data_IF_932813515900
#
_entry.id   IF_932813515900
#
_cell.length_a   1.000
_cell.length_b   1.000
_cell.length_c   1.000
_cell.angle_alpha   90.00
_cell.angle_beta   90.00
_cell.angle_gamma   90.00
#
_symmetry.space_group_name_H-M   'P 1'
#
loop_
_entity.id
_entity.type
_entity.pdbx_description
1 polymer ?
#
# COMPACT_ATOMS: atom_id res chain seq x y z
N UNK A 1 8.69 -15.04 -25.88
CA UNK A 1 8.89 -13.19 -25.94
C UNK A 1 9.08 -13.26 -24.32
N UNK A 2 9.79 -12.45 -23.97
CA UNK A 2 10.34 -11.86 -22.80
C UNK A 2 8.93 -10.58 -22.05
N UNK A 3 8.69 -11.16 -20.76
CA UNK A 3 8.03 -10.19 -20.13
C UNK A 3 8.67 -8.51 -20.35
N UNK A 4 8.55 -8.07 -20.54
CA UNK A 4 9.40 -6.52 -20.28
C UNK A 4 9.40 -6.31 -18.65
N UNK A 5 10.54 -5.28 -18.18
CA UNK A 5 10.33 -5.07 -16.79
C UNK A 5 9.19 -3.87 -16.32
N UNK A 6 8.53 -4.23 -15.00
CA UNK A 6 7.90 -3.42 -14.68
C UNK A 6 8.31 -2.90 -13.29
N UNK A 7 8.29 -1.80 -13.03
CA UNK A 7 9.40 -0.46 -11.87
C UNK A 7 7.58 -0.07 -11.20
N UNK A 8 8.50 -0.24 -9.69
CA UNK A 8 7.21 0.43 -8.86
C UNK A 8 8.15 2.03 -8.15
N UNK A 9 7.12 2.78 -7.99
CA UNK A 9 8.16 3.70 -6.94
C UNK A 9 7.16 3.52 -5.80
N UNK A 10 8.10 3.85 -4.94
CA UNK A 10 8.04 3.70 -3.23
C UNK A 10 8.23 5.39 -2.72
N UNK A 11 7.08 5.18 -1.58
CA UNK A 11 6.98 7.08 -0.81
C UNK A 11 5.90 6.58 -0.09
N UNK A 12 6.34 6.84 1.48
CA UNK A 12 6.20 7.27 2.30
C UNK A 12 4.95 8.00 2.20
N UNK A 13 5.12 9.14 1.94
CA UNK A 13 3.76 10.11 1.53
C UNK A 13 4.17 11.66 1.37
N UNK A 14 3.67 12.66 0.96
CA UNK A 14 3.88 13.96 1.14
C UNK A 14 3.02 15.41 1.52
N UNK A 15 3.19 16.25 1.93
CA UNK A 15 2.87 17.27 2.74
C UNK A 15 1.26 17.44 2.22
N UNK A 16 0.61 17.37 1.38
CA UNK A 16 -0.40 17.74 1.19
C UNK A 16 -1.59 16.78 0.13
N UNK A 17 -2.89 16.83 -0.13
CA UNK A 17 -3.44 16.39 -1.63
C UNK A 17 -3.00 16.17 -2.34
N UNK A 18 -2.47 17.54 -3.07
CA UNK A 18 -2.55 18.35 -4.34
C UNK A 18 -1.20 17.85 -4.25
N UNK A 19 0.02 17.77 -3.25
CA UNK A 19 1.48 17.21 -3.62
C UNK A 19 0.71 15.38 -3.84
N UNK A 20 0.28 14.67 -3.26
CA UNK A 20 -0.04 13.46 -3.11
C UNK A 20 -0.70 12.87 -4.64
N UNK A 21 -1.67 13.49 -5.11
CA UNK A 21 -2.41 13.56 -6.34
C UNK A 21 -1.45 13.97 -7.22
N UNK A 22 -0.70 14.53 -7.77
CA UNK A 22 0.51 15.11 -8.54
C UNK A 22 1.73 14.05 -8.81
N UNK A 23 1.90 13.64 -7.71
CA UNK A 23 2.74 12.68 -7.47
C UNK A 23 2.21 11.33 -8.27
N UNK A 24 0.91 10.50 -7.68
CA UNK A 24 0.34 9.77 -8.32
C UNK A 24 0.30 9.62 -10.02
N UNK A 25 -0.37 10.99 -10.53
CA UNK A 25 -0.73 11.45 -11.66
C UNK A 25 0.88 11.24 -12.36
N UNK A 26 1.95 12.06 -12.00
CA UNK A 26 3.26 11.94 -12.47
C UNK A 26 3.85 10.35 -12.59
N UNK A 27 3.62 9.58 -11.55
CA UNK A 27 4.02 8.24 -11.54
C UNK A 27 3.45 7.41 -12.91
N UNK A 28 1.96 7.47 -13.01
CA UNK A 28 1.41 7.18 -14.55
C UNK A 28 2.10 7.43 -15.67
N UNK A 29 2.10 9.12 -15.66
CA UNK A 29 2.65 10.01 -16.77
C UNK A 29 3.89 8.95 -17.62
N UNK A 30 4.93 8.78 -16.15
CA UNK A 30 5.87 8.22 -16.61
C UNK A 30 6.62 7.06 -16.64
N UNK A 31 5.24 6.15 -16.24
CA UNK A 31 5.51 4.79 -17.10
C UNK A 31 5.93 3.56 -15.69
N UNK A 32 5.45 4.37 -14.79
CA UNK A 32 5.82 3.35 -14.00
C UNK A 32 4.34 2.63 -13.34
N UNK A 33 4.43 1.12 -13.34
CA UNK A 33 3.44 0.13 -13.27
C UNK A 33 3.10 0.44 -11.76
N UNK A 34 3.14 0.65 -10.75
CA UNK A 34 3.01 0.91 -9.49
C UNK A 34 3.46 1.45 -8.81
N UNK A 35 2.51 2.36 -7.91
CA UNK A 35 2.56 3.11 -6.53
C UNK A 35 2.55 2.29 -5.65
N UNK A 36 3.56 2.14 -4.66
CA UNK A 36 4.03 1.34 -3.57
C UNK A 36 3.72 2.82 -1.73
N UNK A 37 3.23 1.76 -0.97
CA UNK A 37 3.10 2.63 -0.06
C UNK A 37 3.62 1.95 1.28
N UNK A 38 4.45 2.03 1.68
CA UNK A 38 4.99 1.34 3.05
C UNK A 38 3.92 1.19 4.42
N UNK A 39 4.08 0.31 5.31
CA UNK A 39 2.76 0.14 6.23
C UNK A 39 4.02 0.19 7.35
N UNK A 40 4.00 1.65 7.33
CA UNK A 40 4.45 2.00 9.35
C UNK A 40 3.69 3.28 10.11
N UNK A 41 3.35 2.80 11.13
CA UNK A 41 2.44 3.81 11.55
C UNK A 41 3.15 4.82 12.30
N UNK A 42 4.27 5.15 12.16
CA UNK A 42 5.33 6.12 12.74
C UNK A 42 5.39 7.10 11.59
N UNK A 43 5.81 7.12 10.45
CA UNK A 43 6.07 7.68 9.68
C UNK A 43 4.91 7.34 8.21
N UNK A 44 4.76 8.18 7.69
CA UNK A 44 4.17 7.98 6.36
C UNK A 44 2.72 8.03 6.54
N UNK A 45 1.91 8.05 5.37
CA UNK A 45 0.56 7.81 4.84
C UNK A 45 0.43 6.53 5.78
N UNK A 46 -1.29 6.64 6.43
CA UNK A 46 -1.76 4.85 5.96
C UNK A 46 -2.40 4.84 4.89
N UNK A 47 -1.14 4.02 4.25
CA UNK A 47 -1.50 2.96 3.34
C UNK A 47 -2.64 2.58 2.26
N UNK A 48 -4.01 2.13 2.63
CA UNK A 48 -5.03 2.08 2.34
C UNK A 48 -5.91 3.30 1.69
N UNK A 49 -5.56 4.16 3.16
CA UNK A 49 -6.54 5.62 3.00
C UNK A 49 -5.36 6.43 1.69
N UNK A 50 -4.37 6.44 1.56
CA UNK A 50 -3.71 7.03 0.35
C UNK A 50 -3.66 6.29 -0.87
N UNK A 51 -3.63 5.03 -0.49
CA UNK A 51 -3.94 4.19 -1.87
C UNK A 51 -5.13 4.67 -2.74
N UNK A 52 -6.36 5.13 -1.68
CA UNK A 52 -7.64 4.86 -2.24
C UNK A 52 -7.83 6.49 -3.25
N UNK A 53 -7.21 7.35 -2.85
CA UNK A 53 -7.04 8.28 -3.27
C UNK A 53 -6.06 8.49 -4.59
N UNK A 54 -5.23 7.59 -4.28
CA UNK A 54 -4.23 7.76 -5.65
C UNK A 54 -4.97 6.54 -7.00
N UNK A 55 -5.79 6.31 -6.31
CA UNK A 55 -6.50 4.97 -7.33
C UNK A 55 -7.43 6.00 -7.91
N UNK A 56 -8.12 7.05 -7.40
CA UNK A 56 -9.00 7.85 -7.58
C UNK A 56 -8.70 8.66 -9.08
N UNK A 57 -7.21 9.54 -8.33
CA UNK A 57 -6.80 10.22 -8.98
C UNK A 57 -6.17 9.79 -10.56
N UNK A 58 -6.15 8.08 -10.65
CA UNK A 58 -5.34 7.71 -12.26
C UNK A 58 -6.45 6.88 -12.60
N UNK A 59 -5.71 6.49 -13.52
CA UNK A 59 -6.56 5.17 -14.43
C UNK A 59 -6.39 3.95 -14.89
N UNK A 60 -4.75 3.66 -14.88
CA UNK A 60 -3.70 2.58 -15.32
C UNK A 60 -3.10 2.17 -14.21
N UNK A 61 -2.51 3.41 -13.16
CA UNK A 61 -1.82 3.12 -12.25
C UNK A 61 -1.74 1.92 -11.39
N UNK A 62 -1.20 1.12 -11.29
CA UNK A 62 -1.65 0.01 -9.84
C UNK A 62 -1.03 0.28 -9.05
N UNK A 63 -1.65 -0.30 -7.86
CA UNK A 63 -1.47 0.45 -6.42
C UNK A 63 -1.16 -0.62 -5.12
N UNK A 64 -0.18 -0.47 -4.36
CA UNK A 64 -0.11 -1.40 -3.10
C UNK A 64 0.79 -1.37 -2.44
N UNK A 65 0.92 -1.92 -1.13
CA UNK A 65 1.96 -1.62 0.01
C UNK A 65 2.74 -2.93 -0.05
N UNK A 66 4.37 -2.71 0.14
CA UNK A 66 5.38 -3.30 0.29
C UNK A 66 5.80 -2.90 1.50
N UNK A 67 5.43 -3.83 2.49
CA UNK A 67 4.38 -5.03 2.46
C UNK A 67 3.67 -4.20 3.86
N UNK A 68 1.83 -4.88 3.27
CA UNK A 68 1.28 -5.24 4.89
C UNK A 68 1.65 -5.73 5.72
N UNK A 69 1.56 -4.96 6.51
CA UNK A 69 2.37 -5.67 7.97
C UNK A 69 0.52 -6.53 9.10
N UNK A 70 1.27 -7.58 8.66
CA UNK A 70 0.31 -8.71 9.03
C UNK A 70 -0.01 -8.22 10.87
N UNK A 71 0.82 -7.57 11.65
CA UNK A 71 0.30 -7.79 13.05
C UNK A 71 -0.21 -6.20 13.22
N UNK A 72 -0.75 -5.51 12.04
CA UNK A 72 -1.38 -4.36 12.73
C UNK A 72 -2.96 -4.41 13.05
N UNK A 73 -3.65 -5.25 11.78
CA UNK A 73 -4.52 -4.95 11.71
C UNK A 73 -5.51 -6.81 11.56
N UNK A 74 -6.43 -6.95 11.89
CA UNK A 74 -7.41 -8.31 11.56
C UNK A 74 -7.40 -8.63 10.55
N UNK A 75 -6.92 -10.16 9.86
CA UNK A 75 -6.93 -10.66 8.60
C UNK A 75 -8.25 -10.09 7.82
N UNK A 76 -9.12 -10.98 8.63
CA UNK A 76 -10.82 -10.47 7.96
C UNK A 76 -11.14 -9.05 7.78
N UNK A 77 -10.58 -7.89 7.94
CA UNK A 77 -10.74 -6.41 7.89
C UNK A 77 -9.66 -6.04 6.64
N UNK A 78 -8.71 -6.70 6.86
CA UNK A 78 -7.73 -6.25 5.70
C UNK A 78 -8.08 -7.06 4.33
N UNK A 79 -8.73 -8.23 4.58
CA UNK A 79 -8.93 -8.86 3.27
C UNK A 79 -10.28 -8.16 2.80
N UNK A 80 -11.68 -7.64 3.67
CA UNK A 80 -12.77 -6.71 3.15
C UNK A 80 -11.92 -5.46 2.63
N UNK A 81 -11.21 -4.61 2.97
CA UNK A 81 -10.56 -3.68 2.91
C UNK A 81 -9.95 -3.75 0.86
N UNK A 82 -9.32 -4.65 1.16
CA UNK A 82 -8.45 -4.87 0.11
C UNK A 82 -9.39 -5.08 -1.29
N UNK A 83 -10.04 -6.25 -0.78
CA UNK A 83 -11.48 -6.35 -1.92
C UNK A 83 -12.13 -5.24 -2.71
N UNK A 84 -12.43 -4.93 -1.76
CA UNK A 84 -13.21 -3.30 -1.60
C UNK A 84 -12.47 -2.18 -2.92
N UNK A 85 -11.14 -2.06 -2.52
CA UNK A 85 -10.47 -1.11 -2.90
C UNK A 85 -10.24 -1.94 -4.34
N UNK A 86 -9.56 -2.81 -4.81
CA UNK A 86 -9.21 -3.59 -5.64
C UNK A 86 -10.35 -3.53 -7.08
N UNK A 87 -12.19 -3.57 -6.27
CA UNK A 87 -13.12 -3.25 -7.01
C UNK A 87 -13.41 -1.43 -7.86
N UNK A 88 -12.99 -0.94 -6.30
CA UNK A 88 -13.02 0.91 -6.48
C UNK A 88 -11.75 1.12 -7.39
N UNK A 89 -10.71 0.49 -7.53
CA UNK A 89 -9.07 0.76 -8.57
C UNK A 89 -9.65 -0.20 -10.21
N UNK A 90 -10.82 -0.50 -9.95
CA UNK A 90 -11.04 -1.51 -11.70
C UNK A 90 -9.99 -2.36 -11.82
N UNK A 91 -9.54 -3.00 -10.41
CA UNK A 91 -8.90 -4.49 -10.56
C UNK A 91 -7.69 -4.40 -10.41
N UNK A 92 -6.84 -2.74 -10.00
CA UNK A 92 -5.29 -2.33 -10.20
C UNK A 92 -4.97 -2.24 -9.02
N UNK A 93 -5.05 -2.95 -7.63
CA UNK A 93 -4.57 -3.40 -6.70
C UNK A 93 -3.73 -4.97 -6.13
N UNK A 94 -2.59 -4.41 -5.61
CA UNK A 94 -1.59 -5.82 -5.53
C UNK A 94 -0.95 -5.57 -4.59
N UNK A 95 -1.55 -7.09 -3.65
CA UNK A 95 -1.73 -7.04 -2.11
C UNK A 95 -0.25 -7.71 -1.94
N UNK A 96 0.50 -7.45 -1.19
CA UNK A 96 1.47 -7.71 -0.65
C UNK A 96 1.78 -8.29 0.94
N UNK A 97 1.99 -8.79 1.91
CA UNK A 97 1.49 -9.01 2.84
C UNK A 97 3.58 -9.78 3.31
N UNK A 98 3.37 -8.80 4.61
CA UNK A 98 4.59 -9.11 5.16
C UNK A 98 4.39 -9.83 6.82
N UNK A 99 5.06 -10.56 7.54
CA UNK A 99 5.38 -10.54 8.75
C UNK A 99 5.24 -9.74 10.01
N UNK A 100 6.36 -8.78 9.16
CA UNK A 100 6.33 -7.34 10.52
C UNK A 100 7.63 -7.69 11.19
N UNK A 101 8.52 -6.29 11.74
CA UNK A 101 9.95 -6.80 11.79
C UNK A 101 9.79 -5.99 13.56
N UNK A 102 10.77 -6.08 13.94
CA UNK A 102 10.59 -5.60 15.86
C UNK A 102 10.76 -4.07 15.88
N UNK A 103 10.40 -3.11 14.89
CA UNK A 103 9.37 -2.27 15.30
C UNK A 103 7.86 -2.15 15.94
N UNK A 104 7.31 -3.62 15.04
CA UNK A 104 5.38 -3.70 15.24
C UNK A 104 5.85 -4.40 16.72
N UNK A 105 6.58 -4.90 17.66
CA UNK A 105 6.99 -5.48 18.95
C UNK A 105 6.68 -4.59 20.00
N UNK A 106 7.24 -3.26 19.71
CA UNK A 106 7.15 -2.39 20.83
C UNK A 106 5.76 -1.67 20.62
N UNK A 107 5.09 -1.79 20.00
CA UNK A 107 3.66 -1.54 20.19
C UNK A 107 2.59 -2.12 20.25
N UNK A 108 1.50 -1.79 20.11
CA UNK A 108 0.27 -2.32 21.43
C UNK A 108 -0.04 -3.84 20.94
N UNK A 109 0.99 -4.71 19.78
CA UNK A 109 0.64 -6.17 19.67
C UNK A 109 1.85 -6.39 20.77
N UNK A 110 1.42 -7.91 21.25
CA UNK A 110 2.27 -8.36 21.92
C UNK A 110 2.56 -8.94 21.12
N UNK A 111 4.01 -9.45 21.46
CA UNK A 111 4.70 -10.59 20.96
C UNK A 111 4.46 -12.40 20.80
N UNK A 112 3.72 -12.31 22.14
CA UNK A 112 2.90 -13.59 21.62
C UNK A 112 1.80 -13.75 20.83
N UNK A 113 1.30 -13.01 20.01
CA UNK A 113 0.20 -12.67 19.20
C UNK A 113 1.09 -13.07 17.69
N UNK A 114 1.99 -12.41 17.66
CA UNK A 114 3.85 -13.55 16.46
C UNK A 114 3.77 -14.82 16.65
N UNK A 115 3.61 -15.37 18.01
CA UNK A 115 4.06 -16.57 18.15
C UNK A 115 2.96 -17.32 17.24
N UNK A 116 1.78 -17.28 17.61
CA UNK A 116 0.79 -17.74 17.33
C UNK A 116 0.00 -17.88 15.62
N UNK A 117 0.84 -16.64 15.34
CA UNK A 117 0.05 -16.42 13.43
C UNK A 117 0.81 -17.19 12.89
#
# INVERSE_FOLDING_TARGET
>A
MSRPFRFAVVTAGVPSHTAWVALARAAEELGYATLVVPDRTIIGFAPLTALAVAAEATTSLRIGSRVFCNDYRHPALLAKEVATLDVLSDGRFELGLGSGHGITSNWAFPLRMRAHA
#
